data_IF_798950046635
#
_entry.id   IF_798950046635
#
_cell.length_a   1.000
_cell.length_b   1.000
_cell.length_c   1.000
_cell.angle_alpha   90.00
_cell.angle_beta   90.00
_cell.angle_gamma   90.00
#
_symmetry.space_group_name_H-M   'P 1'
#
loop_
_entity.id
_entity.type
_entity.pdbx_description
1 polymer ?
#
# COMPACT_ATOMS: atom_id res chain seq x y z
N UNK A 1 -7.97 -9.69 22.12
CA UNK A 1 -8.11 -10.81 21.41
C UNK A 1 -8.62 -10.94 20.05
N UNK A 2 -9.75 -10.80 20.55
CA UNK A 2 -10.71 -10.23 19.26
C UNK A 2 -10.70 -8.95 17.72
N UNK A 3 -9.70 -8.36 18.67
CA UNK A 3 -9.53 -7.31 17.14
C UNK A 3 -8.80 -7.71 16.65
N UNK A 4 -7.52 -8.29 16.72
CA UNK A 4 -6.55 -8.40 15.71
C UNK A 4 -7.44 -9.27 14.28
N UNK A 5 -8.38 -10.61 14.97
CA UNK A 5 -8.82 -11.02 13.79
C UNK A 5 -9.68 -10.48 12.86
N UNK A 6 -10.81 -9.30 13.99
CA UNK A 6 -11.53 -8.75 13.05
C UNK A 6 -10.84 -7.67 12.23
N UNK A 7 -9.82 -7.17 12.44
CA UNK A 7 -9.36 -6.23 11.56
C UNK A 7 -8.53 -7.38 10.22
N UNK A 8 -8.19 -8.08 10.78
CA UNK A 8 -7.84 -8.79 9.28
C UNK A 8 -8.91 -8.93 8.49
N UNK A 9 -10.21 -9.72 9.00
CA UNK A 9 -10.91 -9.78 8.12
C UNK A 9 -11.80 -8.28 7.11
N UNK A 10 -11.53 -7.16 8.23
CA UNK A 10 -11.99 -6.60 7.22
C UNK A 10 -11.10 -5.91 6.41
N UNK A 11 -9.90 -5.79 6.39
CA UNK A 11 -8.99 -5.09 5.79
C UNK A 11 -8.79 -6.25 4.53
N UNK A 12 -8.36 -7.57 4.65
CA UNK A 12 -8.20 -8.09 3.84
C UNK A 12 -9.69 -9.35 3.27
N UNK A 13 -10.16 -9.31 3.98
CA UNK A 13 -11.62 -10.07 3.42
C UNK A 13 -12.74 -9.29 2.72
N UNK A 14 -12.94 -8.03 3.46
CA UNK A 14 -14.05 -7.49 3.14
C UNK A 14 -13.54 -6.73 2.02
N UNK A 15 -12.41 -6.15 1.91
CA UNK A 15 -11.80 -4.85 1.25
C UNK A 15 -11.03 -5.34 0.48
N UNK A 16 -9.56 -5.77 0.76
CA UNK A 16 -8.61 -6.22 -0.52
C UNK A 16 -8.46 -6.96 -0.99
N UNK A 17 -9.65 -8.14 -0.77
CA UNK A 17 -9.75 -9.35 -1.97
C UNK A 17 -10.68 -8.44 -3.28
N UNK A 18 -12.24 -7.42 -2.85
CA UNK A 18 -12.66 -7.15 -3.80
C UNK A 18 -12.04 -5.95 -4.59
N UNK A 19 -11.01 -5.20 -3.97
CA UNK A 19 -10.41 -4.42 -4.45
C UNK A 19 -9.49 -4.95 -6.01
N UNK A 20 -8.63 -5.67 -5.27
CA UNK A 20 -8.02 -6.65 -5.68
C UNK A 20 -8.51 -7.35 -7.36
N UNK A 21 -9.47 -7.82 -7.09
CA UNK A 21 -10.79 -8.48 -7.90
C UNK A 21 -11.05 -7.80 -8.94
N UNK A 22 -11.62 -6.52 -8.43
CA UNK A 22 -12.17 -5.17 -9.47
C UNK A 22 -10.96 -4.95 -10.06
N UNK A 23 -10.31 -4.96 -10.14
CA UNK A 23 -8.80 -4.20 -10.69
C UNK A 23 -8.70 -5.45 -11.90
N UNK A 24 -9.26 -4.77 -13.10
CA UNK A 24 -10.01 -5.61 -14.16
C UNK A 24 -9.06 -6.03 -15.55
N UNK A 25 -7.60 -5.71 -14.96
CA UNK A 25 -6.21 -5.87 -15.68
C UNK A 25 -5.39 -7.37 -15.07
N UNK A 26 -4.53 -7.64 -16.12
CA UNK A 26 -3.52 -8.50 -15.09
C UNK A 26 -2.43 -7.66 -14.69
N UNK A 27 -2.76 -7.80 -13.04
CA UNK A 27 -2.17 -7.12 -12.00
C UNK A 27 -0.84 -8.25 -11.63
N UNK A 28 0.17 -7.59 -11.94
CA UNK A 28 1.38 -8.35 -11.77
C UNK A 28 2.04 -8.38 -9.96
N UNK A 29 1.53 -7.42 -9.56
CA UNK A 29 2.32 -6.21 -8.30
C UNK A 29 1.06 -5.67 -7.30
N UNK A 30 0.85 -5.72 -6.47
CA UNK A 30 0.22 -4.87 -5.64
C UNK A 30 1.15 -4.55 -4.50
N UNK A 31 1.29 -3.18 -4.38
CA UNK A 31 1.65 -2.15 -3.62
C UNK A 31 0.95 -1.65 -2.40
N UNK A 32 1.11 -1.75 -0.89
CA UNK A 32 0.41 -1.46 0.10
C UNK A 32 1.14 -0.28 0.82
N UNK A 33 0.40 0.86 1.61
CA UNK A 33 1.35 1.18 3.01
C UNK A 33 0.67 1.09 4.67
N UNK A 34 -0.22 0.16 4.34
CA UNK A 34 -0.74 -0.31 5.46
C UNK A 34 -0.11 -2.06 5.90
N UNK A 35 0.09 -2.58 6.91
CA UNK A 35 0.35 -3.46 7.04
C UNK A 35 -1.15 -4.37 7.05
N UNK A 36 -1.75 -3.89 7.47
CA UNK A 36 -2.83 -5.14 7.54
C UNK A 36 -3.81 -5.43 6.29
N UNK A 37 -3.23 -4.66 5.00
CA UNK A 37 -3.34 -5.56 3.72
C UNK A 37 -2.72 -6.68 3.47
N UNK A 38 -1.09 -6.86 4.27
CA UNK A 38 -0.32 -8.17 3.95
C UNK A 38 -1.13 -9.35 4.10
N UNK A 39 -1.78 -9.48 4.85
CA UNK A 39 -3.42 -10.41 4.93
C UNK A 39 -3.86 -10.85 3.46
N UNK A 40 -3.64 -10.02 2.87
CA UNK A 40 -4.88 -10.70 1.48
C UNK A 40 -3.73 -11.52 0.65
N UNK A 41 -2.37 -11.62 0.81
CA UNK A 41 -1.61 -12.19 0.19
C UNK A 41 -1.82 -13.65 -0.12
N UNK A 42 -2.51 -14.62 1.24
CA UNK A 42 -2.88 -15.68 1.33
C UNK A 42 -4.15 -15.97 0.44
N UNK A 43 -4.56 -14.95 -0.13
CA UNK A 43 -6.17 -15.44 -0.39
C UNK A 43 -6.23 -14.58 -1.95
N UNK A 44 -5.10 -14.18 -2.32
CA UNK A 44 -5.14 -13.55 -3.67
C UNK A 44 -3.77 -14.26 -4.57
N UNK A 45 -3.77 -14.33 -5.61
CA UNK A 45 -2.55 -15.22 -6.51
C UNK A 45 -1.66 -13.89 -6.81
N UNK A 46 -1.73 -12.64 -6.45
CA UNK A 46 -0.83 -11.33 -6.95
C UNK A 46 -0.10 -11.10 -5.74
N UNK A 47 1.21 -11.14 -5.89
CA UNK A 47 1.89 -10.48 -4.73
C UNK A 47 1.50 -9.13 -4.10
N UNK A 48 1.65 -9.55 -2.91
CA UNK A 48 1.14 -8.19 -2.24
C UNK A 48 2.54 -7.24 -1.69
N UNK A 49 2.88 -6.60 -1.53
CA UNK A 49 4.26 -5.77 -1.23
C UNK A 49 3.81 -4.47 -0.42
N UNK A 50 4.67 -4.65 0.72
CA UNK A 50 4.41 -3.15 1.81
C UNK A 50 5.49 -2.54 1.36
N UNK A 51 5.25 -1.22 1.29
CA UNK A 51 6.22 0.08 1.22
C UNK A 51 6.56 0.39 2.54
N UNK A 52 7.19 0.72 3.08
CA UNK A 52 7.75 0.95 4.77
C UNK A 52 8.71 2.03 4.15
N UNK A 53 8.62 3.70 5.10
CA UNK A 53 9.60 4.55 4.70
C UNK A 53 10.42 4.05 5.67
N UNK A 54 11.78 4.03 4.89
CA UNK A 54 13.21 4.16 5.96
C UNK A 54 13.52 5.50 5.47
N UNK A 55 13.32 6.10 6.74
CA UNK A 55 14.22 6.93 7.14
C UNK A 55 15.75 7.14 7.26
N UNK A 56 16.67 7.28 6.59
CA UNK A 56 17.80 7.66 6.05
C UNK A 56 18.59 8.56 7.01
N UNK A 57 18.37 8.72 8.05
CA UNK A 57 18.83 9.58 8.90
C UNK A 57 20.07 10.94 8.20
N UNK A 58 20.40 10.66 6.78
CA UNK A 58 21.32 11.62 6.29
C UNK A 58 21.43 12.44 5.19
N UNK A 59 19.95 13.02 5.06
CA UNK A 59 19.58 13.78 3.72
C UNK A 59 19.79 13.62 2.46
N UNK A 60 19.91 12.08 2.52
CA UNK A 60 19.98 11.43 1.34
C UNK A 60 18.49 11.08 1.04
N UNK A 61 17.99 10.80 -0.38
CA UNK A 61 16.48 10.63 -0.67
C UNK A 61 15.73 9.62 0.28
N UNK A 62 14.81 9.82 0.24
CA UNK A 62 13.93 8.84 0.97
C UNK A 62 13.72 7.40 0.88
N UNK A 63 14.36 6.26 1.65
CA UNK A 63 14.70 5.66 0.87
C UNK A 63 13.09 4.76 1.11
N UNK A 64 12.71 3.41 0.38
CA UNK A 64 11.66 2.95 0.71
C UNK A 64 11.96 1.46 0.79
N UNK A 65 11.84 1.32 2.09
CA UNK A 65 12.13 -0.08 1.96
C UNK A 65 10.78 -1.20 1.88
N UNK A 66 10.95 -2.59 1.18
CA UNK A 66 9.93 -3.10 0.96
C UNK A 66 9.74 -4.45 2.09
N UNK A 67 8.81 -4.83 2.13
CA UNK A 67 8.29 -5.97 3.57
C UNK A 67 7.44 -7.20 2.47
N UNK A 68 7.55 -8.24 2.58
CA UNK A 68 6.40 -9.45 1.74
C UNK A 68 5.41 -9.64 2.84
N UNK A 69 4.61 -10.79 2.55
CA UNK A 69 4.26 -11.55 3.69
C UNK A 69 5.18 -12.55 4.38
N UNK A 70 5.13 -12.98 5.64
CA UNK A 70 5.84 -14.08 6.58
C UNK A 70 5.79 -15.22 5.45
N UNK A 71 4.60 -15.63 5.21
CA UNK A 71 4.89 -16.90 4.21
C UNK A 71 5.36 -16.92 3.09
N UNK A 72 5.43 -15.78 2.55
CA UNK A 72 6.04 -15.38 0.48
C UNK A 72 6.95 -14.40 0.68
N UNK A 73 8.03 -14.26 1.59
CA UNK A 73 9.20 -13.66 1.78
C UNK A 73 10.10 -13.77 0.66
N UNK A 74 10.26 -14.95 -0.15
CA UNK A 74 10.62 -14.69 -1.26
C UNK A 74 10.38 -13.65 -2.43
N UNK A 75 9.26 -13.06 -2.31
CA UNK A 75 8.64 -12.50 -3.32
C UNK A 75 8.99 -10.77 -3.18
N UNK A 76 9.23 -10.60 -1.77
CA UNK A 76 10.42 -9.48 -2.11
C UNK A 76 11.51 -9.03 -2.57
N UNK A 77 12.25 -10.43 -2.72
CA UNK A 77 13.56 -10.52 -3.87
C UNK A 77 12.93 -9.62 -5.29
N UNK A 78 11.81 -10.66 -5.48
CA UNK A 78 11.30 -10.26 -7.12
C UNK A 78 10.62 -8.76 -6.97
N UNK A 79 10.05 -8.12 -6.22
CA UNK A 79 9.25 -7.33 -6.20
C UNK A 79 10.57 -6.40 -6.43
N UNK A 80 11.61 -6.49 -5.83
CA UNK A 80 12.74 -5.61 -5.37
C UNK A 80 13.55 -5.25 -6.59
N UNK A 81 13.51 -6.52 -7.38
CA UNK A 81 13.90 -6.45 -8.52
C UNK A 81 13.18 -5.98 -9.49
N UNK A 82 11.52 -5.99 -9.78
CA UNK A 82 10.49 -5.45 -10.61
C UNK A 82 10.64 -3.57 -9.91
N UNK A 83 10.94 -3.43 -9.37
CA UNK A 83 10.87 -2.06 -9.00
C UNK A 83 12.17 -1.18 -9.09
N UNK A 84 13.14 -1.85 -9.03
CA UNK A 84 14.51 -1.34 -8.86
C UNK A 84 14.56 0.00 -10.18
N UNK A 85 13.93 -0.45 -11.58
CA UNK A 85 13.79 0.56 -12.36
C UNK A 85 13.11 1.97 -11.73
N UNK A 86 12.35 1.89 -11.12
CA UNK A 86 11.93 2.99 -10.81
C UNK A 86 12.37 3.91 -9.46
N UNK A 87 13.47 3.13 -8.78
CA UNK A 87 14.43 3.95 -8.08
C UNK A 87 15.29 4.38 -8.75
N UNK A 88 15.82 3.86 -9.14
CA UNK A 88 16.69 4.31 -10.18
C UNK A 88 16.48 5.84 -10.63
N UNK A 89 14.99 5.78 -11.60
CA UNK A 89 14.74 6.89 -12.01
C UNK A 89 14.02 7.61 -10.96
N UNK A 90 14.41 7.62 -9.39
CA UNK A 90 14.19 8.77 -8.12
C UNK A 90 12.80 8.63 -7.92
N UNK A 91 11.74 8.16 -8.69
CA UNK A 91 10.51 7.83 -8.63
C UNK A 91 9.76 7.61 -7.05
N UNK A 92 9.13 8.47 -6.74
CA UNK A 92 8.41 8.06 -5.17
C UNK A 92 6.92 7.72 -5.30
N UNK A 93 7.41 6.01 -4.89
CA UNK A 93 6.29 5.25 -4.91
C UNK A 93 5.25 5.52 -3.74
N UNK A 94 5.79 6.36 -2.99
CA UNK A 94 4.54 6.37 -1.83
C UNK A 94 3.73 7.59 -2.05
N UNK A 95 4.15 8.56 -3.15
CA UNK A 95 3.62 9.71 -3.78
C UNK A 95 2.23 9.81 -4.29
N UNK A 96 1.58 8.37 -5.02
CA UNK A 96 0.15 8.62 -5.16
C UNK A 96 -0.74 8.13 -3.59
N UNK A 97 0.31 7.64 -3.09
CA UNK A 97 -0.78 7.59 -1.73
C UNK A 97 -1.06 8.77 -1.07
N UNK A 98 0.02 9.40 -0.60
CA UNK A 98 0.30 10.78 -0.25
C UNK A 98 -0.74 12.12 -0.73
N UNK A 99 -0.95 11.52 -2.20
CA UNK A 99 -1.91 12.11 -2.55
C UNK A 99 -3.06 12.25 -2.84
N UNK A 100 -3.36 10.90 -2.97
CA UNK A 100 -4.88 10.65 -2.18
C UNK A 100 -5.26 10.84 -0.95
N UNK A 101 -4.47 11.16 0.30
CA UNK A 101 -4.70 11.25 1.45
C UNK A 101 -4.83 13.20 1.34
N UNK A 102 -3.98 13.94 0.84
CA UNK A 102 -4.40 15.14 0.38
C UNK A 102 -5.17 15.70 -0.23
N UNK A 103 -5.74 15.09 -0.80
CA UNK A 103 -7.25 15.00 -1.82
C UNK A 103 -8.43 14.77 -1.17
N UNK A 104 -8.12 13.51 -0.29
CA UNK A 104 -9.63 13.79 1.16
C UNK A 104 -9.60 14.33 1.66
N UNK A 105 -8.69 14.96 2.38
CA UNK A 105 -8.60 15.98 3.62
C UNK A 105 -8.86 17.54 3.06
N UNK A 106 -8.83 17.89 1.78
CA UNK A 106 -9.19 18.86 1.09
C UNK A 106 -10.55 18.75 0.79
N UNK A 107 -11.24 17.59 0.22
CA UNK A 107 -12.81 17.62 -0.09
C UNK A 107 -13.45 17.49 1.24
N UNK A 108 -12.94 17.04 2.79
CA UNK A 108 -13.63 17.19 3.65
C UNK A 108 -13.57 18.13 4.52
N UNK A 109 -12.77 19.00 4.14
CA UNK A 109 -12.30 21.10 4.87
C UNK A 109 -13.46 21.54 4.03
N UNK A 110 -13.60 21.15 2.50
CA UNK A 110 -14.49 21.35 1.50
C UNK A 110 -15.97 21.83 1.85
N UNK A 111 -16.43 20.10 1.80
CA UNK A 111 -17.69 19.74 2.75
C UNK A 111 -17.99 19.98 3.97
N UNK A 112 -17.14 20.85 4.96
CA UNK A 112 -18.01 21.48 6.22
C UNK A 112 -18.01 22.89 6.43
N UNK A 113 -17.11 23.46 4.73
CA UNK A 113 -17.42 24.63 4.86
C UNK A 113 -19.47 25.10 4.09
N UNK A 114 -19.60 24.00 3.78
CA UNK A 114 -21.28 24.40 3.16
C UNK A 114 -22.56 23.88 4.00
N UNK A 115 -22.47 24.28 5.17
CA UNK A 115 -23.42 23.82 6.54
C UNK A 115 -23.30 25.12 6.71
N UNK A 116 -23.06 26.86 6.20
CA UNK A 116 -23.65 28.10 7.13
C UNK A 116 -24.38 28.70 5.94
N UNK A 117 -25.60 28.65 5.98
CA UNK A 117 -26.67 29.31 5.26
C UNK A 117 -27.64 29.85 6.87
#
# INVERSE_FOLDING_TARGET
MYGDTLDSYIFADLVGIPLVSAANENVDLVLIEDERFLSVRPNVDVPVILLVHSATENGETPSIALKAHSEFETEKSVAQSQLAPFFDAGMNLLEPFERVRLALEQAHTQKVGDKST
#
